data_IF_675804174470
#
_entry.id   IF_675804174470
#
_cell.length_a   1.000
_cell.length_b   1.000
_cell.length_c   1.000
_cell.angle_alpha   90.00
_cell.angle_beta   90.00
_cell.angle_gamma   90.00
#
_symmetry.space_group_name_H-M   'P 1'
#
loop_
_entity.id
_entity.type
_entity.pdbx_description
1 polymer ?
#
# COMPACT_ATOMS: atom_id res chain seq x y z
N UNK A 1 44.95 -30.55 -34.17
CA UNK A 1 44.84 -29.40 -32.73
C UNK A 1 43.61 -28.39 -32.66
N UNK A 2 42.57 -28.76 -32.46
CA UNK A 2 41.17 -27.87 -32.23
C UNK A 2 41.40 -26.51 -31.56
N UNK A 3 41.87 -25.43 -32.22
CA UNK A 3 42.06 -24.24 -31.69
C UNK A 3 40.88 -23.55 -31.69
N UNK A 4 39.38 -24.20 -31.76
CA UNK A 4 38.53 -23.09 -31.40
C UNK A 4 38.21 -22.36 -30.46
N UNK A 5 38.50 -21.05 -30.19
CA UNK A 5 37.95 -20.49 -28.90
C UNK A 5 36.87 -21.00 -28.23
N UNK A 6 36.46 -21.78 -26.98
CA UNK A 6 36.01 -21.51 -26.15
C UNK A 6 35.19 -20.63 -25.69
N UNK A 7 33.90 -20.04 -27.05
CA UNK A 7 33.29 -18.60 -26.54
C UNK A 7 32.78 -19.09 -25.09
N UNK A 8 33.39 -18.20 -24.04
CA UNK A 8 32.97 -18.16 -22.89
C UNK A 8 31.85 -17.34 -22.94
N UNK A 9 30.51 -17.61 -22.98
CA UNK A 9 29.21 -16.95 -23.04
C UNK A 9 29.22 -16.56 -21.96
N UNK A 10 28.88 -15.04 -22.12
CA UNK A 10 28.95 -13.84 -20.75
C UNK A 10 28.50 -14.94 -19.68
N UNK A 11 28.79 -14.30 -18.64
CA UNK A 11 28.46 -15.07 -17.67
C UNK A 11 26.90 -13.64 -17.39
N UNK A 12 26.26 -14.73 -17.16
CA UNK A 12 24.64 -14.13 -17.10
C UNK A 12 24.93 -13.80 -15.30
N UNK A 13 25.29 -13.01 -14.88
CA UNK A 13 25.50 -12.35 -13.73
C UNK A 13 24.00 -12.16 -12.74
N UNK A 14 23.15 -11.66 -13.73
CA UNK A 14 21.72 -11.52 -12.94
C UNK A 14 20.91 -13.02 -13.32
N UNK A 15 21.34 -14.15 -13.43
CA UNK A 15 21.44 -15.87 -12.78
C UNK A 15 21.56 -16.22 -11.98
N UNK A 16 23.01 -15.89 -11.59
CA UNK A 16 23.97 -15.94 -10.30
C UNK A 16 23.13 -15.20 -8.93
N UNK A 17 22.70 -13.90 -9.20
CA UNK A 17 22.84 -12.99 -8.57
C UNK A 17 21.02 -11.99 -8.37
N UNK A 18 19.86 -13.02 -8.56
CA UNK A 18 18.68 -12.42 -8.55
C UNK A 18 17.96 -11.30 -7.84
N UNK A 19 18.67 -10.84 -6.84
CA UNK A 19 18.60 -9.53 -6.01
C UNK A 19 19.17 -8.56 -6.95
N UNK A 20 19.73 -8.60 -8.07
CA UNK A 20 20.44 -7.54 -8.99
C UNK A 20 19.31 -7.08 -9.59
N UNK A 21 17.99 -8.28 -10.14
CA UNK A 21 17.02 -7.50 -10.82
C UNK A 21 16.31 -6.68 -10.10
N UNK A 22 16.33 -6.96 -9.00
CA UNK A 22 15.09 -5.91 -8.11
C UNK A 22 15.71 -5.10 -7.96
N UNK A 23 16.96 -4.69 -8.53
CA UNK A 23 17.42 -2.92 -9.01
C UNK A 23 16.70 -1.98 -9.59
N UNK A 24 16.53 -3.26 -10.72
CA UNK A 24 15.51 -2.36 -11.73
C UNK A 24 13.70 -2.18 -11.21
N UNK A 25 13.75 -2.54 -9.91
CA UNK A 25 12.26 -2.21 -9.37
C UNK A 25 12.78 -0.77 -8.80
N UNK A 26 13.62 -0.28 -8.49
CA UNK A 26 13.73 0.98 -8.14
C UNK A 26 13.66 2.19 -9.22
N UNK A 27 14.60 1.66 -10.17
CA UNK A 27 14.34 2.29 -11.43
C UNK A 27 12.73 2.60 -11.96
N UNK A 28 12.26 1.04 -12.16
CA UNK A 28 10.54 1.04 -12.50
C UNK A 28 9.85 1.93 -11.51
N UNK A 29 10.53 2.09 -10.15
CA UNK A 29 9.16 2.71 -9.58
C UNK A 29 9.17 3.96 -9.73
N UNK A 30 10.55 5.10 -10.37
CA UNK A 30 10.58 6.14 -10.46
C UNK A 30 10.12 6.55 -12.22
N UNK A 31 9.81 5.30 -12.75
CA UNK A 31 9.08 5.80 -14.12
C UNK A 31 7.55 6.13 -13.87
N UNK A 32 7.36 7.53 -14.85
CA UNK A 32 6.22 8.19 -14.84
C UNK A 32 4.76 7.19 -14.94
N UNK A 33 4.99 6.64 -15.93
CA UNK A 33 3.84 5.24 -15.91
C UNK A 33 3.00 4.30 -14.74
N UNK A 34 4.05 4.52 -13.84
CA UNK A 34 4.22 3.54 -12.65
C UNK A 34 3.34 4.71 -11.67
N UNK A 35 3.93 5.75 -11.61
CA UNK A 35 3.47 6.59 -10.84
C UNK A 35 2.57 7.83 -10.53
N UNK A 36 1.82 7.56 -12.14
CA UNK A 36 0.50 8.09 -12.75
C UNK A 36 -0.89 7.52 -11.53
N UNK A 37 -0.56 6.17 -12.37
CA UNK A 37 -1.81 5.45 -11.47
C UNK A 37 -1.83 5.01 -10.02
N UNK A 38 -0.72 5.26 -9.40
CA UNK A 38 -0.26 5.34 -7.86
C UNK A 38 -0.07 6.81 -7.40
N UNK A 39 -0.31 8.10 -8.34
CA UNK A 39 -0.63 9.18 -7.84
C UNK A 39 -2.16 9.21 -7.36
N UNK A 40 -3.21 9.33 -8.34
CA UNK A 40 -4.77 8.38 -8.88
C UNK A 40 -4.94 7.99 -7.56
N UNK A 41 -4.35 6.54 -7.56
CA UNK A 41 -5.00 6.10 -6.52
C UNK A 41 -4.83 6.99 -4.46
N UNK A 42 -3.95 7.60 -4.67
CA UNK A 42 -3.73 8.17 -3.14
C UNK A 42 -4.77 9.20 -3.62
N UNK A 43 -4.87 10.18 -4.63
CA UNK A 43 -5.69 11.48 -4.23
C UNK A 43 -7.50 10.60 -3.95
N UNK A 44 -7.60 9.48 -5.39
CA UNK A 44 -8.87 9.07 -4.78
C UNK A 44 -9.30 8.07 -3.41
N UNK A 45 -7.88 8.10 -2.96
CA UNK A 45 -8.35 7.34 -1.39
C UNK A 45 -8.58 8.86 -0.79
N UNK A 46 -7.65 9.73 -0.69
CA UNK A 46 -7.56 11.10 -0.24
C UNK A 46 -9.12 10.82 -0.35
N UNK A 47 -9.59 11.36 -1.20
CA UNK A 47 -10.87 12.27 -1.09
C UNK A 47 -11.89 11.34 -1.03
N UNK A 48 -11.33 10.23 -1.16
CA UNK A 48 -13.16 9.05 -0.79
C UNK A 48 -12.82 8.78 1.08
N UNK A 49 -12.12 8.87 1.72
CA UNK A 49 -11.71 8.86 3.14
C UNK A 49 -12.99 10.12 3.55
N UNK A 50 -11.96 11.23 2.88
CA UNK A 50 -12.49 12.29 3.60
C UNK A 50 -13.68 12.60 3.37
N UNK A 51 -14.66 11.94 2.41
CA UNK A 51 -16.21 12.15 1.99
C UNK A 51 -16.58 10.79 2.70
N UNK A 52 -15.99 9.87 3.01
CA UNK A 52 -17.13 8.61 3.94
C UNK A 52 -16.68 9.43 5.70
N UNK A 53 -15.53 9.81 5.98
CA UNK A 53 -15.34 10.79 7.52
C UNK A 53 -16.88 11.58 7.53
N UNK A 54 -16.94 12.58 6.52
CA UNK A 54 -17.77 13.54 6.41
C UNK A 54 -19.46 13.04 6.83
N UNK A 55 -19.51 12.16 6.01
CA UNK A 55 -21.06 11.37 6.29
C UNK A 55 -21.11 10.26 7.53
N UNK A 56 -20.48 9.60 7.90
CA UNK A 56 -20.72 9.44 9.33
C UNK A 56 -20.48 10.00 10.00
N UNK A 57 -19.54 11.38 10.36
CA UNK A 57 -19.77 12.50 11.70
C UNK A 57 -20.95 13.09 11.61
N UNK A 58 -21.38 13.14 10.25
CA UNK A 58 -22.83 14.11 10.30
C UNK A 58 -24.15 13.63 10.80
N UNK A 59 -23.75 12.14 11.71
CA UNK A 59 -24.89 11.76 12.21
C UNK A 59 -25.08 12.34 13.52
N UNK A 60 -26.10 13.23 14.21
CA UNK A 60 -26.03 13.71 15.49
C UNK A 60 -25.58 13.09 16.48
N UNK A 61 -24.33 13.19 17.11
CA UNK A 61 -23.78 12.50 18.41
C UNK A 61 -24.01 13.54 19.35
N UNK A 62 -25.19 13.46 20.63
CA UNK A 62 -25.45 14.31 21.36
C UNK A 62 -23.95 15.32 21.98
N UNK A 63 -24.10 16.63 21.88
CA UNK A 63 -22.99 17.67 22.15
C UNK A 63 -22.21 17.58 22.84
N UNK A 64 -22.45 17.10 24.24
CA UNK A 64 -21.53 16.87 25.30
C UNK A 64 -20.82 15.88 25.08
N UNK A 65 -20.31 15.29 24.50
CA UNK A 65 -19.29 13.85 23.92
C UNK A 65 -18.35 14.48 22.89
N UNK A 66 -18.99 14.92 22.36
CA UNK A 66 -18.20 15.13 20.48
C UNK A 66 -17.08 15.74 20.65
N UNK A 67 -16.25 16.25 21.87
CA UNK A 67 -15.05 16.92 22.04
C UNK A 67 -13.93 16.46 22.24
N UNK A 68 -13.89 14.93 22.99
CA UNK A 68 -13.34 14.15 23.25
C UNK A 68 -13.32 13.45 22.58
N UNK A 69 -14.07 12.76 21.71
CA UNK A 69 -14.06 11.73 20.96
C UNK A 69 -13.45 12.44 19.13
N UNK A 70 -13.47 13.04 19.05
CA UNK A 70 -12.53 13.98 18.06
C UNK A 70 -11.56 13.67 18.27
N UNK A 71 -10.74 13.72 19.02
CA UNK A 71 -9.21 13.21 19.45
C UNK A 71 -9.20 11.55 19.33
N UNK A 72 -9.49 10.82 19.66
CA UNK A 72 -9.68 9.82 19.45
C UNK A 72 -9.76 9.08 18.06
N UNK A 73 -10.52 9.91 16.76
CA UNK A 73 -10.89 9.20 15.62
C UNK A 73 -9.40 9.53 14.87
N UNK A 74 -8.48 9.94 15.48
CA UNK A 74 -6.71 10.26 14.24
C UNK A 74 -6.05 9.00 14.47
N UNK A 75 -6.33 7.37 14.53
CA UNK A 75 -5.50 6.46 13.96
C UNK A 75 -5.36 6.40 12.68
N UNK A 76 -6.39 6.42 11.91
CA UNK A 76 -6.18 6.17 10.42
C UNK A 76 -6.02 7.10 9.61
N UNK A 77 -6.48 8.26 10.23
CA UNK A 77 -6.23 9.84 9.47
C UNK A 77 -4.55 10.05 9.96
N UNK A 78 -3.87 9.38 10.89
CA UNK A 78 -2.44 9.42 11.32
C UNK A 78 -1.30 8.61 10.65
N UNK A 79 -2.11 7.47 10.33
CA UNK A 79 -1.33 6.64 9.28
C UNK A 79 -1.28 7.13 7.60
N UNK A 80 -1.76 8.16 7.50
CA UNK A 80 -1.55 8.80 6.03
C UNK A 80 -1.15 10.56 7.03
N UNK A 81 -0.01 10.59 6.12
CA UNK A 81 0.23 12.56 6.08
C UNK A 81 -0.56 13.29 5.45
N UNK A 82 -2.24 13.39 6.18
CA UNK A 82 -3.06 14.39 5.89
C UNK A 82 -3.12 15.39 6.87
N UNK A 83 -2.29 15.40 7.84
CA UNK A 83 -2.47 15.81 8.92
C UNK A 83 -1.60 17.91 8.50
N UNK A 84 -0.86 17.60 7.31
CA UNK A 84 -0.16 18.56 6.52
C UNK A 84 -1.27 19.45 5.52
N UNK A 85 -2.63 18.06 5.04
CA UNK A 85 -3.46 18.67 3.93
C UNK A 85 -4.58 19.50 5.09
N UNK A 86 -4.44 19.32 6.34
CA UNK A 86 -6.00 19.75 6.91
C UNK A 86 -5.68 21.47 7.00
N UNK A 87 -6.54 22.07 6.30
CA UNK A 87 -6.79 23.57 6.87
C UNK A 87 -6.43 24.02 8.36
N UNK A 88 -5.24 24.47 8.69
CA UNK A 88 -4.70 24.86 10.33
C UNK A 88 -5.98 25.59 10.99
N UNK A 89 -6.70 25.08 11.84
CA UNK A 89 -8.14 25.63 12.41
C UNK A 89 -7.54 26.94 13.38
N UNK A 90 -6.08 27.17 13.24
CA UNK A 90 -5.88 28.54 13.43
C UNK A 90 -4.67 29.37 12.62
N UNK A 91 -4.65 30.13 12.00
CA UNK A 91 -3.69 31.21 10.94
C UNK A 91 -2.62 31.59 11.31
N UNK A 92 -2.32 31.28 12.99
CA UNK A 92 -1.09 31.94 13.96
C UNK A 92 0.46 31.41 13.46
N UNK A 93 0.11 29.82 12.70
CA UNK A 93 1.54 29.27 12.57
C UNK A 93 1.58 28.50 11.54
N UNK A 94 1.50 29.09 10.06
CA UNK A 94 2.11 28.94 8.89
C UNK A 94 3.50 29.00 8.83
N UNK A 95 4.12 28.12 9.63
CA UNK A 95 5.29 27.78 9.59
C UNK A 95 5.98 26.98 8.34
N UNK A 96 6.48 27.60 6.96
CA UNK A 96 7.28 26.61 5.98
C UNK A 96 8.44 26.05 6.89
N UNK A 97 8.93 25.21 8.18
CA UNK A 97 9.34 24.58 8.44
C UNK A 97 8.17 23.18 7.82
N UNK A 98 9.53 22.46 7.15
CA UNK A 98 8.65 21.22 6.29
C UNK A 98 7.65 20.43 7.58
N UNK A 99 6.56 20.01 7.68
CA UNK A 99 5.71 19.65 8.47
C UNK A 99 5.99 18.26 8.48
N UNK A 100 7.18 18.07 8.33
CA UNK A 100 7.70 16.40 7.82
C UNK A 100 7.80 15.83 9.31
N UNK A 101 6.67 16.02 10.85
CA UNK A 101 6.62 15.12 11.37
C UNK A 101 6.76 14.18 11.13
N UNK A 102 8.15 13.57 11.50
CA UNK A 102 8.61 12.19 10.87
C UNK A 102 7.61 11.35 11.33
N UNK A 103 6.65 10.76 10.43
CA UNK A 103 5.65 9.96 10.80
C UNK A 103 6.41 8.80 10.92
N UNK A 104 6.12 8.04 12.16
CA UNK A 104 7.05 6.42 12.58
C UNK A 104 6.87 5.77 11.34
N UNK A 105 8.13 6.04 10.59
CA UNK A 105 8.11 4.89 9.29
C UNK A 105 7.67 3.06 9.82
N UNK A 106 6.52 3.25 9.58
CA UNK A 106 5.95 1.74 9.64
C UNK A 106 6.79 1.06 8.62
N UNK A 107 6.90 -0.07 8.58
CA UNK A 107 7.80 -0.64 7.97
C UNK A 107 7.05 -1.23 6.06
N UNK A 108 5.84 -0.97 6.32
CA UNK A 108 4.91 -1.14 4.98
C UNK A 108 4.66 0.58 4.34
N UNK A 109 4.46 0.60 3.68
CA UNK A 109 4.21 1.54 2.42
C UNK A 109 2.63 2.09 3.24
N UNK A 110 2.04 3.38 3.50
CA UNK A 110 1.00 4.07 4.02
C UNK A 110 -0.50 3.37 3.70
N UNK A 111 -0.70 2.87 2.28
CA UNK A 111 -1.83 2.54 1.97
C UNK A 111 -2.31 1.10 2.55
N UNK A 112 -1.15 0.49 2.30
CA UNK A 112 -0.73 -1.19 3.09
C UNK A 112 -0.80 -0.51 4.44
N UNK A 113 -0.50 -0.22 5.45
CA UNK A 113 -0.94 0.07 6.91
C UNK A 113 -2.42 0.67 7.06
N UNK A 114 -2.66 1.72 5.98
CA UNK A 114 -4.06 1.71 6.33
C UNK A 114 -5.27 0.85 6.54
N UNK A 115 -4.75 -0.09 5.32
CA UNK A 115 -5.61 -1.86 5.28
C UNK A 115 -5.42 -1.94 6.49
N UNK A 116 -4.42 -2.46 6.94
CA UNK A 116 -3.96 -3.44 8.58
C UNK A 116 -4.60 -2.78 9.21
N UNK A 117 -4.51 -1.30 9.69
CA UNK A 117 -5.25 -0.68 10.82
C UNK A 117 -6.32 -0.44 10.79
N UNK A 118 -6.87 -0.30 9.72
CA UNK A 118 -8.59 -0.21 9.38
C UNK A 118 -9.06 -1.54 9.70
N UNK A 119 -8.50 -3.11 9.32
CA UNK A 119 -8.76 -4.29 9.17
C UNK A 119 -8.79 -4.39 10.97
N UNK A 120 -8.07 -4.14 11.81
CA UNK A 120 -7.84 -4.20 13.30
C UNK A 120 -8.39 -3.61 13.96
N UNK A 121 -9.00 -2.39 13.51
CA UNK A 121 -10.38 -1.33 13.98
C UNK A 121 -11.43 -2.43 14.19
N UNK A 122 -12.01 -2.38 12.82
CA UNK A 122 -13.03 -3.23 12.29
C UNK A 122 -13.26 -4.54 13.31
N UNK A 123 -12.22 -5.58 13.55
CA UNK A 123 -12.04 -6.15 13.69
C UNK A 123 -11.90 -6.23 15.75
N UNK A 124 -11.95 -5.17 15.91
CA UNK A 124 -11.59 -4.65 17.74
C UNK A 124 -12.44 -4.29 18.03
N UNK A 125 -13.12 -2.82 17.49
CA UNK A 125 -13.97 -2.20 17.62
C UNK A 125 -15.56 -1.99 17.20
N UNK A 126 -16.17 -1.86 18.15
CA UNK A 126 -17.72 -1.94 17.11
C UNK A 126 -18.63 -0.84 17.02
N UNK A 127 -17.82 0.32 17.87
CA UNK A 127 -18.25 1.83 17.92
C UNK A 127 -18.27 2.69 16.09
N UNK A 128 -17.34 1.57 15.32
CA UNK A 128 -17.16 2.92 14.07
C UNK A 128 -16.76 1.73 12.53
N UNK A 129 -17.85 0.27 12.83
CA UNK A 129 -17.61 -0.89 12.25
C UNK A 129 -17.83 -0.58 10.47
N UNK A 130 -19.28 0.43 10.63
CA UNK A 130 -19.37 0.88 9.24
C UNK A 130 -18.42 1.71 8.24
N UNK A 131 -18.05 3.14 9.27
CA UNK A 131 -17.04 3.88 8.82
C UNK A 131 -15.59 2.79 8.10
N UNK A 132 -15.04 2.20 9.21
CA UNK A 132 -14.05 1.10 9.17
C UNK A 132 -13.74 0.17 7.87
N UNK A 133 -15.33 -0.53 8.17
CA UNK A 133 -15.57 -1.10 6.80
C UNK A 133 -15.80 -0.53 5.39
N UNK A 134 -15.95 0.85 5.65
CA UNK A 134 -16.45 1.56 4.23
C UNK A 134 -15.20 2.27 3.90
N UNK A 135 -14.06 2.40 4.36
CA UNK A 135 -12.47 2.73 4.70
C UNK A 135 -12.15 1.47 3.83
N UNK A 136 -11.99 0.27 4.63
CA UNK A 136 -11.22 -0.65 4.17
C UNK A 136 -11.83 -1.04 2.64
N UNK A 137 -13.10 -0.99 2.69
CA UNK A 137 -13.52 -1.36 1.41
C UNK A 137 -12.98 -0.51 0.02
N UNK A 138 -12.88 0.87 0.08
CA UNK A 138 -12.06 2.01 -0.71
C UNK A 138 -10.41 1.70 -0.72
N UNK A 139 -9.68 1.43 0.13
CA UNK A 139 -8.55 1.24 0.17
C UNK A 139 -8.50 -0.25 -0.93
N UNK A 140 -9.31 -1.28 -0.03
CA UNK A 140 -8.82 -2.40 -1.14
C UNK A 140 -9.59 -2.25 -2.31
N UNK A 141 -10.39 -1.69 -2.97
CA UNK A 141 -10.88 -1.23 -4.49
C UNK A 141 -9.72 -0.66 -4.94
N UNK A 142 -9.16 0.23 -4.41
CA UNK A 142 -8.24 1.04 -4.99
C UNK A 142 -6.57 0.26 -5.35
N UNK A 143 -6.63 -0.33 -4.34
CA UNK A 143 -5.21 -1.41 -4.44
C UNK A 143 -5.52 -2.37 -5.56
N UNK A 144 -7.38 -3.30 -5.70
CA UNK A 144 -7.09 -3.92 -6.90
C UNK A 144 -6.90 -3.23 -8.17
N UNK A 145 -7.59 -2.07 -8.70
CA UNK A 145 -7.05 -1.28 -9.59
C UNK A 145 -6.08 -0.91 -9.94
N UNK A 146 -5.31 -0.58 -9.09
CA UNK A 146 -4.12 0.52 -9.54
C UNK A 146 -2.93 -0.28 -8.96
N UNK A 147 -3.19 -0.95 -8.19
CA UNK A 147 -1.69 -2.05 -7.94
C UNK A 147 -2.12 -2.90 -8.93
N UNK A 148 -3.32 -3.63 -9.40
CA UNK A 148 -2.70 -4.77 -11.01
C UNK A 148 -2.38 -3.95 -12.21
N UNK A 149 -2.78 -2.50 -12.25
CA UNK A 149 -2.50 -1.86 -13.44
C UNK A 149 -0.63 -1.33 -13.28
N UNK A 150 -0.65 -1.10 -12.41
CA UNK A 150 1.08 -0.87 -11.98
C UNK A 150 2.08 -2.04 -12.12
N UNK A 151 1.52 -2.95 -11.34
CA UNK A 151 2.15 -4.47 -11.93
C UNK A 151 2.39 -5.19 -13.27
N UNK A 152 1.17 -4.68 -13.59
CA UNK A 152 1.08 -4.90 -15.24
C UNK A 152 2.27 -4.13 -16.45
N UNK A 153 2.37 -2.48 -15.97
CA UNK A 153 3.33 -1.71 -16.68
C UNK A 153 4.56 -2.61 -16.14
N UNK A 154 5.09 -2.63 -14.86
CA UNK A 154 6.28 -3.05 -14.03
C UNK A 154 6.98 -4.69 -15.19
N UNK A 155 5.14 -5.31 -15.27
CA UNK A 155 6.08 -6.88 -15.78
C UNK A 155 6.13 -6.43 -17.17
N UNK A 156 5.17 -5.87 -18.04
CA UNK A 156 5.34 -5.66 -19.54
C UNK A 156 6.85 -4.68 -19.53
N UNK A 157 7.33 -3.90 -19.02
CA UNK A 157 8.66 -3.37 -19.28
C UNK A 157 9.48 -4.02 -18.75
N UNK A 158 9.65 -5.00 -17.72
CA UNK A 158 10.72 -5.86 -17.53
C UNK A 158 10.57 -7.04 -18.69
N UNK A 159 8.97 -7.35 -18.97
CA UNK A 159 9.47 -8.94 -19.51
C UNK A 159 9.72 -8.68 -21.37
N UNK A 160 9.08 -6.98 -21.75
CA UNK A 160 9.15 -7.17 -22.88
C UNK A 160 10.05 -5.66 -23.62
N UNK A 161 10.12 -5.14 -22.29
CA UNK A 161 11.28 -3.85 -22.73
C UNK A 161 10.33 -2.88 -23.45
N UNK A 162 8.68 -3.46 -23.68
CA UNK A 162 8.11 -2.30 -24.47
C UNK A 162 6.95 -1.10 -23.43
N UNK A 163 6.74 -0.63 -24.37
CA UNK A 163 6.18 0.80 -23.03
C UNK A 163 4.85 0.64 -23.18
N UNK A 164 4.45 -0.01 -21.96
CA UNK A 164 2.59 0.04 -22.03
C UNK A 164 2.08 1.56 -21.41
N UNK A 165 0.95 2.28 -22.37
CA UNK A 165 0.77 3.38 -21.35
C UNK A 165 -0.03 3.75 -20.14
N UNK A 166 -0.18 4.11 -19.52
CA UNK A 166 -0.78 4.54 -17.99
C UNK A 166 -2.51 4.11 -18.20
N UNK A 167 -2.72 4.59 -19.15
CA UNK A 167 -4.40 4.70 -19.32
C UNK A 167 -4.61 3.43 -20.35
N UNK A 168 -4.09 2.47 -20.91
CA UNK A 168 -3.99 1.34 -21.33
C UNK A 168 -4.17 0.30 -20.17
N UNK A 169 -2.64 0.54 -19.39
CA UNK A 169 -2.78 -0.47 -18.30
C UNK A 169 -4.51 -0.35 -17.18
N UNK A 170 -4.35 0.53 -16.77
CA UNK A 170 -5.94 0.89 -16.43
C UNK A 170 -6.88 0.29 -16.98
N UNK A 171 -7.30 0.72 -18.09
CA UNK A 171 -8.72 -0.03 -18.68
C UNK A 171 -8.54 -1.35 -18.53
N UNK A 172 -7.59 -2.05 -18.44
CA UNK A 172 -6.78 -3.58 -18.40
C UNK A 172 -7.51 -3.84 -17.15
N UNK A 173 -6.62 -3.32 -16.40
CA UNK A 173 -6.87 -3.63 -14.62
C UNK A 173 -8.70 -3.30 -14.09
N UNK A 174 -9.47 -2.71 -14.97
CA UNK A 174 -11.05 -2.05 -14.46
C UNK A 174 -11.29 -3.49 -15.45
N UNK A 175 -11.29 -3.97 -16.63
CA UNK A 175 -11.75 -5.77 -17.21
C UNK A 175 -11.32 -6.71 -16.42
N UNK A 176 -10.02 -6.45 -15.67
CA UNK A 176 -9.34 -7.27 -15.19
C UNK A 176 -9.71 -7.60 -13.20
N UNK A 177 -11.22 -6.26 -13.21
CA UNK A 177 -11.38 -6.18 -12.11
C UNK A 177 -12.31 -7.22 -11.07
N UNK A 178 -13.44 -8.31 -11.94
CA UNK A 178 -13.89 -9.25 -11.35
C UNK A 178 -13.16 -10.62 -10.78
N UNK A 179 -11.76 -10.36 -11.46
CA UNK A 179 -10.25 -11.70 -10.95
C UNK A 179 -9.97 -10.66 -9.89
N UNK A 180 -9.61 -9.20 -9.77
CA UNK A 180 -8.86 -9.03 -8.63
C UNK A 180 -10.01 -9.09 -6.96
N UNK A 181 -11.36 -8.75 -7.66
CA UNK A 181 -12.07 -9.00 -6.90
C UNK A 181 -12.65 -10.27 -5.81
N UNK A 182 -12.71 -11.39 -6.72
CA UNK A 182 -12.76 -12.26 -6.06
C UNK A 182 -10.99 -12.71 -5.46
N UNK A 183 -10.16 -12.85 -5.66
CA UNK A 183 -9.09 -12.73 -5.32
C UNK A 183 -9.04 -12.30 -3.52
N UNK A 184 -9.31 -10.86 -3.89
CA UNK A 184 -9.48 -9.88 -2.23
C UNK A 184 -10.70 -10.50 -1.96
N UNK A 185 -11.80 -11.21 -1.62
CA UNK A 185 -13.12 -11.78 -1.23
C UNK A 185 -12.49 -13.14 -0.89
N UNK A 186 -11.41 -13.95 -1.57
CA UNK A 186 -11.04 -14.93 -1.20
C UNK A 186 -10.09 -14.49 -0.30
N UNK A 187 -8.93 -13.67 0.16
CA UNK A 187 -8.01 -13.42 0.67
C UNK A 187 -8.47 -12.97 2.22
N UNK A 188 -9.68 -11.97 2.16
CA UNK A 188 -10.60 -11.66 3.28
C UNK A 188 -11.00 -12.57 4.28
N UNK A 189 -11.87 -13.88 3.27
CA UNK A 189 -12.67 -14.73 3.95
C UNK A 189 -11.58 -15.54 4.93
N UNK A 190 -10.54 -16.27 4.14
CA UNK A 190 -9.54 -17.05 4.54
C UNK A 190 -8.62 -16.32 5.90
N UNK A 191 -8.72 -14.61 6.26
CA UNK A 191 -8.05 -14.13 7.30
C UNK A 191 -9.40 -14.00 8.17
N UNK A 192 -10.66 -13.77 8.04
CA UNK A 192 -11.76 -13.94 8.77
C UNK A 192 -12.26 -14.67 9.74
N UNK A 193 -11.96 -15.79 9.05
CA UNK A 193 -12.38 -17.17 9.49
C UNK A 193 -11.64 -17.67 10.50
N UNK A 194 -10.53 -17.63 10.86
CA UNK A 194 -9.87 -17.63 12.34
C UNK A 194 -10.29 -16.99 13.38
N UNK A 195 -10.18 -15.44 12.65
CA UNK A 195 -10.29 -14.43 13.81
C UNK A 195 -12.10 -14.51 14.16
N UNK A 196 -12.96 -15.22 13.01
CA UNK A 196 -14.51 -15.55 13.37
C UNK A 196 -14.59 -16.74 14.59
N UNK A 197 -13.20 -17.80 14.74
CA UNK A 197 -13.19 -18.79 15.87
C UNK A 197 -12.72 -18.13 16.82
N UNK A 198 -11.68 -17.31 16.88
CA UNK A 198 -10.78 -16.55 18.30
C UNK A 198 -12.50 -15.50 18.70
N UNK A 199 -13.17 -15.01 18.11
CA UNK A 199 -14.37 -13.94 18.61
C UNK A 199 -15.64 -15.27 19.22
N UNK A 200 -15.94 -16.40 18.55
CA UNK A 200 -16.69 -17.59 19.09
C UNK A 200 -16.11 -18.26 20.52
N UNK A 201 -14.75 -18.44 20.47
CA UNK A 201 -14.11 -18.43 21.73
C UNK A 201 -14.16 -17.57 22.44
N UNK A 202 -14.00 -16.27 22.36
CA UNK A 202 -13.68 -15.38 23.69
C UNK A 202 -15.66 -14.99 23.81
N UNK A 203 -16.46 -14.92 23.32
CA UNK A 203 -18.28 -15.13 23.21
C UNK A 203 -18.78 -16.06 24.76
N UNK A 204 -17.98 -17.82 23.81
CA UNK A 204 -18.07 -18.47 25.18
C UNK A 204 -17.47 -18.21 26.50
N UNK A 205 -16.61 -17.67 26.60
CA UNK A 205 -15.91 -17.20 27.62
C UNK A 205 -16.73 -16.05 29.00
N UNK A 206 -17.67 -15.65 28.18
CA UNK A 206 -18.62 -14.74 28.98
C UNK A 206 -19.79 -15.62 29.41
N UNK A 207 -20.08 -16.42 29.46
CA UNK A 207 -21.45 -17.41 30.14
C UNK A 207 -21.13 -17.42 31.73
N UNK A 208 -22.00 -16.62 31.81
CA UNK A 208 -22.37 -16.58 33.56
C UNK A 208 -22.04 -18.02 34.19
N UNK A 209 -21.13 -18.49 35.60
CA UNK A 209 -21.07 -19.12 36.17
C UNK A 209 -20.68 -20.14 35.87
N UNK A 210 -20.10 -20.67 35.04
CA UNK A 210 -19.10 -21.62 34.24
C UNK A 210 -17.84 -20.87 33.51
N UNK A 211 -18.02 -19.48 33.05
CA UNK A 211 -17.42 -18.67 31.97
C UNK A 211 -16.15 -18.61 32.70
N UNK A 212 -15.85 -18.51 33.86
CA UNK A 212 -14.35 -18.00 34.39
C UNK A 212 -13.14 -19.35 33.97
N UNK A 213 -14.30 -20.26 34.88
CA UNK A 213 -13.31 -21.46 35.18
C UNK A 213 -13.46 -21.82 33.94
N UNK A 214 -13.49 -22.10 32.77
CA UNK A 214 -13.80 -22.44 31.60
C UNK A 214 -12.44 -21.21 30.54
N UNK A 215 -12.70 -20.22 31.04
CA UNK A 215 -11.79 -19.28 30.60
C UNK A 215 -10.00 -19.46 30.95
N UNK A 216 -9.92 -19.35 32.38
CA UNK A 216 -8.65 -20.27 32.77
C UNK A 216 -7.76 -20.77 31.45
N UNK A 217 -8.76 -22.21 31.56
CA UNK A 217 -8.27 -23.40 31.08
C UNK A 217 -8.02 -23.11 29.54
N UNK A 218 -8.83 -22.24 29.08
CA UNK A 218 -9.15 -21.88 27.45
C UNK A 218 -7.88 -20.96 26.93
N UNK A 219 -8.00 -20.09 27.85
CA UNK A 219 -7.12 -18.90 27.70
C UNK A 219 -5.62 -19.63 27.07
N UNK A 220 -4.83 -20.44 27.06
CA UNK A 220 -3.51 -20.43 26.58
C UNK A 220 -4.05 -21.37 25.03
N UNK A 221 -5.07 -21.85 25.02
CA UNK A 221 -5.73 -22.43 23.50
C UNK A 221 -5.49 -21.03 22.60
N UNK A 222 -6.84 -20.33 23.18
CA UNK A 222 -7.45 -18.59 22.70
C UNK A 222 -5.89 -18.13 22.30
N UNK A 223 -4.83 -18.25 23.06
CA UNK A 223 -3.57 -17.44 22.49
C UNK A 223 -2.60 -17.93 21.63
N UNK A 224 -2.90 -19.47 21.59
CA UNK A 224 -2.27 -20.51 20.51
C UNK A 224 -2.63 -20.00 19.11
N UNK A 225 -4.30 -20.29 19.34
CA UNK A 225 -5.42 -19.88 18.11
C UNK A 225 -5.04 -18.62 17.58
N UNK A 226 -4.62 -17.39 18.46
CA UNK A 226 -4.43 -15.92 18.09
C UNK A 226 -2.86 -15.93 17.39
N UNK A 227 -2.09 -16.78 17.77
CA UNK A 227 -0.76 -16.66 17.22
C UNK A 227 -0.80 -17.22 15.85
N UNK A 228 -1.39 -18.54 15.77
CA UNK A 228 -1.98 -19.35 14.38
C UNK A 228 -2.63 -18.30 13.07
N UNK A 229 -3.67 -17.33 13.86
CA UNK A 229 -4.73 -16.84 12.90
C UNK A 229 -3.78 -15.43 12.38
N UNK A 230 -2.86 -14.74 13.68
CA UNK A 230 -2.17 -13.73 13.31
C UNK A 230 -0.97 -14.15 11.90
N UNK A 231 -0.38 -15.22 12.18
CA UNK A 231 0.50 -16.05 10.82
C UNK A 231 -0.10 -16.33 9.97
N UNK A 232 -1.18 -16.69 10.03
CA UNK A 232 -2.30 -17.35 8.79
C UNK A 232 -2.65 -15.83 7.96
N UNK A 233 -3.00 -14.97 8.48
CA UNK A 233 -3.60 -13.60 8.46
C UNK A 233 -2.12 -12.63 7.25
N UNK A 234 -0.73 -12.89 8.15
CA UNK A 234 0.69 -12.37 7.37
C UNK A 234 0.76 -13.01 6.05
N UNK A 235 0.43 -14.36 5.67
CA UNK A 235 0.97 -15.36 4.68
C UNK A 235 -0.32 -15.17 3.52
N UNK A 236 -1.27 -14.96 4.13
CA UNK A 236 -2.38 -14.46 3.43
C UNK A 236 -2.40 -12.85 2.68
N UNK A 237 -2.19 -12.08 3.55
CA UNK A 237 -1.94 -11.13 3.12
C UNK A 237 -0.39 -10.90 1.88
N UNK A 238 0.41 -11.53 2.62
CA UNK A 238 1.61 -11.53 1.33
C UNK A 238 1.04 -12.08 -0.39
N UNK A 239 0.29 -13.56 -0.05
CA UNK A 239 -0.29 -14.30 -1.05
C UNK A 239 -0.96 -13.27 -1.89
N UNK A 240 -2.20 -12.64 -1.02
CA UNK A 240 -2.67 -11.46 -1.71
C UNK A 240 -2.37 -10.40 -2.98
N UNK A 241 -0.81 -9.56 -2.53
CA UNK A 241 -0.46 -8.95 -3.00
C UNK A 241 0.44 -9.73 -4.25
N UNK A 242 1.03 -10.93 -3.86
CA UNK A 242 1.38 -11.80 -5.23
C UNK A 242 0.52 -12.27 -5.86
N UNK A 243 -0.67 -12.08 -5.99
CA UNK A 243 -2.11 -12.39 -6.23
C UNK A 243 -2.28 -11.21 -7.26
N UNK A 244 -2.11 -10.09 -6.73
CA UNK A 244 -2.85 -9.00 -7.42
C UNK A 244 -1.28 -8.56 -8.91
N UNK A 245 -0.08 -8.94 -8.19
CA UNK A 245 1.09 -9.22 -9.46
C UNK A 245 0.52 -10.40 -10.37
N UNK A 246 0.01 -11.44 -10.06
CA UNK A 246 -0.48 -12.82 -10.63
C UNK A 246 -1.21 -12.14 -11.96
N UNK A 247 -2.33 -12.00 -11.71
CA UNK A 247 -2.88 -11.07 -12.27
C UNK A 247 -2.94 -9.86 -13.46
N UNK A 248 -2.03 -9.26 -12.69
CA UNK A 248 -1.75 -8.07 -13.86
C UNK A 248 -0.62 -8.69 -14.99
N UNK A 249 0.30 -9.61 -14.59
CA UNK A 249 1.31 -10.53 -15.09
C UNK A 249 0.71 -11.83 -16.28
N UNK A 250 -0.49 -12.39 -15.98
CA UNK A 250 -0.80 -13.70 -16.35
C UNK A 250 -2.12 -14.19 -16.99
N UNK A 251 -3.37 -12.87 -16.30
CA UNK A 251 -4.24 -12.50 -16.75
C UNK A 251 -5.24 -13.59 -15.91
N UNK A 252 -4.20 -14.48 -14.86
CA UNK A 252 -5.14 -15.69 -14.31
C UNK A 252 -6.52 -15.42 -13.72
N UNK A 253 -7.06 -16.06 -13.06
CA UNK A 253 -8.51 -16.15 -12.64
C UNK A 253 -7.64 -15.75 -11.24
N UNK A 254 -8.91 -15.13 -10.46
CA UNK A 254 -8.29 -14.69 -8.93
C UNK A 254 -7.88 -15.81 -7.59
N UNK A 255 -8.87 -16.97 -7.81
CA UNK A 255 -8.37 -18.01 -7.16
C UNK A 255 -7.17 -18.98 -7.63
N UNK A 256 -7.07 -19.24 -9.24
CA UNK A 256 -5.51 -19.76 -9.26
C UNK A 256 -4.57 -18.69 -8.32
N UNK A 257 -4.94 -17.55 -9.16
CA UNK A 257 -3.79 -16.25 -8.41
C UNK A 257 -3.23 -16.34 -6.85
N UNK A 258 -4.44 -16.55 -6.23
CA UNK A 258 -3.99 -16.78 -5.07
C UNK A 258 -3.60 -17.77 -4.00
N UNK A 259 -3.76 -18.75 -5.12
CA UNK A 259 -3.44 -20.14 -4.60
C UNK A 259 -2.01 -20.34 -5.35
N UNK A 260 -1.63 -20.00 -6.23
CA UNK A 260 0.02 -19.59 -6.98
C UNK A 260 0.45 -19.01 -5.39
N UNK A 261 0.26 -17.47 -5.62
CA UNK A 261 0.64 -16.67 -4.07
C UNK A 261 1.03 -16.97 -2.83
N UNK A 262 -0.13 -18.33 -2.52
CA UNK A 262 -0.14 -19.10 -1.03
C UNK A 262 1.30 -20.23 -1.47
N UNK A 263 1.06 -20.83 -2.11
CA UNK A 263 2.29 -21.90 -2.65
C UNK A 263 3.56 -21.37 -2.46
N UNK A 264 3.71 -19.83 -3.00
CA UNK A 264 5.02 -19.41 -3.29
C UNK A 264 5.37 -19.49 -2.26
N UNK A 265 4.43 -18.51 -0.96
CA UNK A 265 4.97 -17.89 0.31
C UNK A 265 5.05 -19.74 0.65
N UNK A 266 4.84 -20.21 0.95
CA UNK A 266 4.95 -21.62 1.62
C UNK A 266 5.87 -22.67 1.41
N UNK A 267 6.07 -22.42 0.39
CA UNK A 267 6.97 -23.71 -0.76
C UNK A 267 8.67 -22.86 -0.65
N UNK A 268 8.80 -21.45 -0.43
CA UNK A 268 10.30 -21.07 -0.51
C UNK A 268 10.27 -19.91 0.77
N UNK A 269 9.71 -20.44 1.94
CA UNK A 269 9.62 -19.17 2.80
C UNK A 269 10.71 -18.47 2.96
N UNK A 270 11.89 -18.69 3.36
CA UNK A 270 13.27 -18.03 3.53
C UNK A 270 13.36 -17.21 2.55
N UNK A 271 12.93 -17.78 1.08
CA UNK A 271 13.09 -16.94 0.00
C UNK A 271 12.56 -16.05 -0.02
N UNK A 272 10.89 -16.04 -0.16
CA UNK A 272 10.30 -15.33 0.04
C UNK A 272 10.31 -14.32 1.10
N UNK A 273 10.82 -14.31 2.17
CA UNK A 273 10.77 -13.34 3.34
C UNK A 273 12.18 -12.57 2.69
N UNK A 274 13.20 -13.32 2.13
CA UNK A 274 14.34 -12.38 1.71
C UNK A 274 14.07 -11.43 0.45
N UNK A 275 12.98 -11.90 -0.30
CA UNK A 275 12.62 -10.96 -1.39
C UNK A 275 11.75 -9.95 -1.07
N UNK A 276 11.09 -10.36 -0.01
CA UNK A 276 10.24 -9.27 0.83
C UNK A 276 10.62 -7.95 1.54
N UNK A 277 11.58 -8.62 2.07
CA UNK A 277 12.62 -7.88 2.90
C UNK A 277 13.64 -6.93 2.05
N UNK A 278 14.33 -7.41 1.02
CA UNK A 278 14.64 -6.79 -0.12
C UNK A 278 13.48 -5.60 -0.65
N UNK A 279 12.46 -6.07 -0.84
CA UNK A 279 11.45 -5.12 -1.70
C UNK A 279 11.10 -4.11 -0.46
N UNK A 280 10.98 -4.19 0.46
CA UNK A 280 10.71 -3.37 1.30
C UNK A 280 12.26 -2.27 1.69
N UNK A 281 12.93 -2.65 1.57
CA UNK A 281 14.05 -1.72 2.10
C UNK A 281 14.58 -1.02 0.64
N UNK A 282 13.99 -1.62 -0.22
CA UNK A 282 14.43 -0.87 -1.38
C UNK A 282 13.34 0.33 -1.30
N UNK A 283 11.62 0.00 -1.17
CA UNK A 283 10.66 0.82 -1.40
C UNK A 283 11.20 2.59 -0.32
N UNK A 284 11.93 1.56 0.99
CA UNK A 284 11.94 2.92 1.90
C UNK A 284 12.85 3.48 1.80
N UNK A 285 13.83 3.27 1.17
CA UNK A 285 15.08 4.28 -0.06
C UNK A 285 14.82 4.98 -0.95
N UNK A 286 13.44 4.89 -1.55
CA UNK A 286 12.72 5.32 -2.25
C UNK A 286 12.13 6.71 -1.68
N UNK A 287 11.25 6.22 -0.75
CA UNK A 287 10.72 7.05 0.26
C UNK A 287 12.18 8.17 0.51
N UNK A 288 13.02 7.73 1.17
CA UNK A 288 13.85 8.43 1.58
C UNK A 288 14.73 9.52 0.88
N UNK A 289 14.84 8.73 -0.44
CA UNK A 289 15.54 9.88 -1.49
C UNK A 289 14.96 10.74 -1.58
N UNK A 290 13.39 10.78 -2.17
CA UNK A 290 12.65 11.55 -2.94
C UNK A 290 12.60 12.76 -1.44
N UNK A 291 12.31 12.52 0.15
CA UNK A 291 11.61 13.38 0.67
C UNK A 291 13.10 14.12 0.77
N UNK A 292 14.43 13.39 1.06
CA UNK A 292 15.70 14.29 1.16
C UNK A 292 15.90 15.10 -0.01
N UNK A 293 15.05 14.88 -1.37
CA UNK A 293 15.13 15.55 -2.54
C UNK A 293 14.04 16.75 -1.77
N UNK A 294 13.32 16.41 -2.02
CA UNK A 294 11.93 17.63 -1.24
C UNK A 294 12.28 18.79 -0.69
N UNK A 295 12.83 17.85 0.92
CA UNK A 295 13.29 19.11 2.20
C UNK A 295 14.88 19.96 1.32
N UNK A 296 15.74 19.44 0.26
CA UNK A 296 16.30 19.99 -0.43
C UNK A 296 16.11 21.11 -0.81
N UNK A 297 15.06 20.64 -1.92
CA UNK A 297 14.25 21.81 -2.96
C UNK A 297 13.31 22.37 -1.99
N UNK A 298 12.94 22.50 -1.57
CA UNK A 298 12.08 23.45 -0.39
C UNK A 298 13.15 24.13 0.14
N UNK A 299 14.43 23.94 0.74
CA UNK A 299 15.41 24.53 1.81
C UNK A 299 16.12 25.49 0.68
N UNK A 300 15.71 25.58 -0.67
CA UNK A 300 16.35 26.19 -1.78
C UNK A 300 15.89 27.07 -2.12
N UNK A 301 14.55 26.57 -2.19
CA UNK A 301 13.09 27.75 -2.57
C UNK A 301 12.86 28.64 -1.64
N UNK A 302 12.36 27.83 -0.68
CA UNK A 302 12.26 28.85 0.87
C UNK A 302 12.30 30.53 0.60
N UNK A 303 13.75 30.62 0.60
CA UNK A 303 13.86 32.19 1.03
C UNK A 303 13.30 33.17 -0.34
N UNK A 304 13.93 32.75 -1.46
CA UNK A 304 13.02 32.86 -2.71
C UNK A 304 11.75 33.02 -2.44
N UNK A 305 10.80 31.99 -2.73
CA UNK A 305 9.29 32.36 -2.25
C UNK A 305 9.09 33.83 -1.00
N UNK A 306 10.23 33.51 0.42
CA UNK A 306 9.42 34.52 1.13
C UNK A 306 9.82 35.73 0.60
N UNK A 307 10.28 36.21 -0.27
CA UNK A 307 10.52 37.61 -0.95
C UNK A 307 9.08 37.87 -1.97
N UNK A 308 8.88 36.71 -2.23
CA UNK A 308 7.51 37.15 -3.54
C UNK A 308 6.22 36.96 -2.68
N UNK A 309 5.88 36.00 -1.17
CA UNK A 309 4.77 36.57 -0.58
C UNK A 309 4.70 37.46 0.21
N UNK A 310 5.80 38.77 0.50
CA UNK A 310 5.04 39.54 1.47
C UNK A 310 3.74 40.98 0.62
N UNK A 311 4.17 41.28 -0.81
CA UNK A 311 3.27 41.38 -1.51
C UNK A 311 1.74 40.88 -1.37
N UNK A 312 1.27 39.76 -1.12
CA UNK A 312 0.34 39.10 -1.08
C UNK A 312 -0.31 39.27 0.94
N UNK A 313 0.37 39.06 1.72
CA UNK A 313 0.29 39.39 3.08
C UNK A 313 -0.15 41.01 3.49
N UNK A 314 0.28 41.78 2.60
CA UNK A 314 0.07 43.29 2.90
C UNK A 314 -1.96 43.92 2.49
N UNK A 315 -2.57 42.37 2.04
CA UNK A 315 -4.13 42.83 1.79
C UNK A 315 -4.58 41.50 2.61
N UNK A 316 -4.78 41.57 3.96
CA UNK A 316 -6.31 40.78 4.55
C UNK A 316 -6.55 41.42 6.21
N UNK A 317 -7.48 42.08 6.15
CA UNK A 317 -8.03 41.64 7.34
C UNK A 317 -8.91 40.46 6.60
N UNK A 318 -8.72 39.01 7.75
CA UNK A 318 -10.04 38.31 7.75
C UNK A 318 -10.09 37.35 6.31
N UNK A 319 -10.06 37.49 5.39
CA UNK A 319 -10.34 36.34 4.31
C UNK A 319 -8.82 35.98 3.58
N UNK A 320 -9.43 34.44 3.60
CA UNK A 320 -8.19 33.80 2.91
C UNK A 320 -8.39 33.85 1.40
N UNK A 321 -7.30 34.80 1.07
CA UNK A 321 -6.99 35.09 -0.59
C UNK A 321 -6.98 33.74 -0.98
N UNK A 322 -7.74 33.72 -2.13
CA UNK A 322 -7.58 32.49 -3.06
C UNK A 322 -5.82 31.90 -3.25
N UNK A 323 -4.95 32.79 -3.46
CA UNK A 323 -3.69 32.23 -3.64
C UNK A 323 -2.81 31.37 -2.41
N UNK A 324 -2.95 31.65 -1.01
CA UNK A 324 -2.97 31.46 -0.04
C UNK A 324 -3.66 29.60 -0.44
N UNK A 325 -4.54 29.64 -0.78
CA UNK A 325 -5.61 28.16 -0.41
C UNK A 325 -4.41 27.26 -1.55
N UNK A 326 -4.31 27.87 -2.87
CA UNK A 326 -3.73 27.32 -3.73
C UNK A 326 -2.39 26.65 -3.52
N UNK A 327 -1.46 27.44 -2.43
CA UNK A 327 -0.08 27.55 -2.63
C UNK A 327 -0.26 26.11 -1.55
N UNK A 328 -0.77 26.40 -0.40
CA UNK A 328 -0.75 25.26 0.47
C UNK A 328 -1.84 23.53 -0.06
N UNK A 329 -2.40 23.75 -1.49
CA UNK A 329 -3.23 22.78 -2.11
C UNK A 329 -1.91 21.83 -2.75
N UNK A 330 -0.74 23.06 -3.37
CA UNK A 330 0.55 22.01 -3.92
C UNK A 330 1.53 21.76 -2.67
N UNK A 331 1.60 22.57 -2.30
CA UNK A 331 2.53 21.78 -1.01
C UNK A 331 2.04 20.54 -0.12
N UNK A 332 0.67 20.17 -0.15
CA UNK A 332 -0.10 18.94 -0.04
C UNK A 332 0.46 17.94 -0.89
N UNK A 333 0.30 18.58 -2.39
CA UNK A 333 0.14 17.24 -3.31
C UNK A 333 1.46 17.09 -3.38
N UNK A 334 2.56 17.67 -3.18
CA UNK A 334 3.88 17.58 -2.79
C UNK A 334 4.75 16.71 -2.01
N UNK A 335 3.69 17.44 -0.57
CA UNK A 335 3.95 16.40 0.36
C UNK A 335 3.66 14.41 0.20
N UNK A 336 2.77 14.18 -0.71
CA UNK A 336 2.26 13.24 -0.96
C UNK A 336 3.22 12.33 -1.84
N UNK A 337 3.87 13.05 -2.60
CA UNK A 337 4.87 12.46 -3.27
C UNK A 337 6.08 11.29 -3.22
N UNK A 338 6.75 11.58 -2.10
CA UNK A 338 7.47 10.34 -1.07
C UNK A 338 6.74 8.85 -0.75
N UNK A 339 5.27 9.21 -0.72
CA UNK A 339 4.57 8.04 -0.16
C UNK A 339 3.61 7.17 -1.58
N UNK A 340 3.67 8.01 -3.08
CA UNK A 340 3.18 7.50 -3.69
C UNK A 340 4.71 6.83 -4.45
N UNK A 341 6.08 7.37 -4.45
CA UNK A 341 6.79 7.03 -4.71
C UNK A 341 7.27 5.50 -4.20
N UNK A 342 7.20 5.26 -2.74
CA UNK A 342 7.72 4.48 -1.91
C UNK A 342 6.46 3.70 -2.33
N UNK A 343 4.97 3.32 -2.56
CA UNK A 343 4.00 2.38 -2.96
C UNK A 343 4.13 2.08 -4.36
N UNK A 344 4.35 2.93 -5.07
CA UNK A 344 4.95 2.14 -6.59
C UNK A 344 6.05 1.43 -6.33
N UNK A 345 7.32 1.50 -6.18
CA UNK A 345 8.13 0.55 -5.69
C UNK A 345 8.42 -0.53 -5.02
N UNK A 346 7.18 -0.33 -4.37
CA UNK A 346 6.56 -2.03 -3.04
C UNK A 346 5.93 -2.42 -4.38
N UNK A 347 5.13 -1.82 -5.10
CA UNK A 347 4.14 -2.49 -6.14
C UNK A 347 4.78 -3.46 -7.14
N UNK A 348 6.08 -2.62 -7.78
CA UNK A 348 6.62 -2.77 -8.70
C UNK A 348 8.24 -4.10 -8.37
N UNK A 349 8.04 -3.99 -6.96
CA UNK A 349 9.12 -5.40 -6.48
C UNK A 349 7.96 -6.20 -5.94
N UNK A 350 7.10 -6.36 -5.53
CA UNK A 350 6.14 -7.10 -5.59
C UNK A 350 5.80 -8.10 -7.01
N UNK A 351 6.25 -7.41 -8.07
CA UNK A 351 5.52 -7.94 -9.40
C UNK A 351 7.04 -8.73 -10.11
N UNK A 352 8.30 -8.18 -9.59
CA UNK A 352 9.39 -8.59 -9.85
C UNK A 352 9.33 -9.97 -8.97
N UNK A 353 9.29 -10.37 -7.32
CA UNK A 353 9.42 -10.85 -6.73
C UNK A 353 8.57 -12.28 -7.07
N UNK A 354 7.15 -12.07 -7.43
CA UNK A 354 5.97 -12.56 -8.46
C UNK A 354 6.51 -13.38 -9.42
N UNK A 355 7.80 -12.77 -10.67
CA UNK A 355 8.37 -13.32 -11.79
C UNK A 355 9.28 -14.18 -11.20
N UNK A 356 10.18 -13.82 -10.49
CA UNK A 356 11.35 -14.27 -10.23
C UNK A 356 11.18 -15.66 -9.14
N UNK A 357 9.60 -15.42 -8.10
CA UNK A 357 9.55 -17.26 -7.86
C UNK A 357 8.80 -17.92 -9.35
N UNK A 358 7.87 -17.55 -9.52
CA UNK A 358 7.33 -18.06 -10.77
C UNK A 358 8.38 -18.56 -12.03
N UNK A 359 9.42 -18.13 -12.31
CA UNK A 359 10.74 -18.23 -13.12
C UNK A 359 10.88 -19.84 -12.42
N UNK A 360 11.44 -19.74 -11.06
CA UNK A 360 11.86 -20.74 -10.02
C UNK A 360 10.67 -21.71 -10.16
N UNK A 361 10.07 -21.66 -9.71
CA UNK A 361 8.81 -22.77 -9.54
C UNK A 361 8.54 -23.55 -11.14
N UNK A 362 8.19 -22.75 -11.87
CA UNK A 362 7.14 -23.08 -13.03
C UNK A 362 7.95 -23.40 -13.95
N UNK A 363 9.13 -23.12 -14.01
CA UNK A 363 10.54 -23.35 -14.76
C UNK A 363 10.32 -22.32 -16.09
N UNK A 364 9.08 -21.86 -16.19
CA UNK A 364 8.81 -20.96 -17.16
C UNK A 364 10.07 -19.54 -17.96
N UNK A 365 10.38 -19.73 -19.17
CA UNK A 365 11.20 -18.84 -19.76
C UNK A 365 10.42 -17.90 -19.70
N UNK A 366 11.39 -16.80 -19.24
CA UNK A 366 10.27 -15.07 -19.61
C UNK A 366 9.64 -14.77 -21.05
N UNK A 367 10.18 -15.55 -22.02
CA UNK A 367 10.03 -15.33 -23.10
C UNK A 367 8.49 -15.59 -23.44
N UNK A 368 7.97 -17.06 -22.94
CA UNK A 368 6.69 -16.88 -23.20
C UNK A 368 5.64 -16.26 -22.31
N UNK A 369 6.29 -15.31 -20.98
CA UNK A 369 5.02 -14.16 -20.85
C UNK A 369 4.64 -13.57 -21.86
N UNK A 370 5.26 -13.57 -23.37
CA UNK A 370 4.48 -12.59 -24.01
C UNK A 370 3.64 -12.65 -24.95
N UNK A 371 2.95 -14.14 -24.59
CA UNK A 371 1.91 -14.57 -25.47
C UNK A 371 2.28 -15.16 -26.65
N UNK A 372 3.83 -15.38 -27.00
CA UNK A 372 3.96 -16.51 -28.44
C UNK A 372 3.44 -15.76 -30.06
N UNK A 373 3.19 -14.40 -29.53
CA UNK A 373 3.20 -13.58 -31.17
C UNK A 373 4.79 -13.93 -31.87
N UNK A 374 4.83 -14.72 -32.22
CA UNK A 374 5.14 -15.08 -33.14
C UNK A 374 4.99 -14.21 -34.76
#
# INVERSE_FOLDING_TARGET
MNTDPVIVKRVEWLRIFPVLNLWHAARLAFCVRTLIPMFVAFVLAWIGVYQICQITNSVPQDDNRSSAALQTTTHVLQVFPWRSVQPPRRFHEVSLRPNVQIFTSGSFPAPVQACVVTLMSLLTSSEHTLRDAAVLALLAGLLMIFGVAAARSTATEFCTQTRTGAIAAIKLAIVDLPKSLLSTVLATVLIAMPILLLNAAAWLAVLPGIGESVAMIVWPVITLLAVFASLTAVVVAIAWFLSLAAIGTDRCTGSDALSRGINYVLSHKLRTLGYLSAVAILSKLSWWLVTAMLVNANALLEPRFREFIPIARRKDDGDVSGPEAALQWWQSAINIAPEVVEFGAFVSGLTLMYILLRQKEDGVQLRELDGGRR
#
